data_IF_110866560911
#
_entry.id   IF_110866560911
#
_cell.length_a   1.000
_cell.length_b   1.000
_cell.length_c   1.000
_cell.angle_alpha   90.00
_cell.angle_beta   90.00
_cell.angle_gamma   90.00
#
_symmetry.space_group_name_H-M   'P 1'
#
loop_
_entity.id
_entity.type
_entity.pdbx_description
1 polymer ?
#
# COMPACT_ATOMS: atom_id res chain seq x y z
N UNK A 1 -22.56 1.98 -7.18
CA UNK A 1 -22.45 3.21 -6.37
C UNK A 1 -21.10 4.09 -6.21
N UNK A 2 -20.61 4.80 -5.77
CA UNK A 2 -19.20 5.50 -5.88
C UNK A 2 -18.89 5.34 -4.25
N UNK A 3 -17.40 4.86 -4.10
CA UNK A 3 -17.05 5.04 -3.04
C UNK A 3 -16.87 6.77 -2.67
N UNK A 4 -17.47 7.03 -1.52
CA UNK A 4 -17.51 8.86 -1.16
C UNK A 4 -16.60 8.56 0.10
N UNK A 5 -15.41 8.72 0.06
CA UNK A 5 -15.13 8.47 1.50
C UNK A 5 -13.35 9.28 0.70
N UNK A 6 -13.61 11.14 1.32
CA UNK A 6 -12.77 11.69 1.23
C UNK A 6 -10.91 11.31 2.13
N UNK A 7 -11.37 10.70 3.09
CA UNK A 7 -10.17 10.44 4.09
C UNK A 7 -9.34 8.96 3.37
N UNK A 8 -10.13 8.10 2.79
CA UNK A 8 -9.54 6.66 1.97
C UNK A 8 -8.87 7.42 0.73
N UNK A 9 -9.35 8.66 0.17
CA UNK A 9 -8.69 8.76 -1.27
C UNK A 9 -7.65 9.48 -1.19
N UNK A 10 -7.59 10.11 -0.22
CA UNK A 10 -6.16 10.94 0.45
C UNK A 10 -5.03 10.00 1.12
N UNK A 11 -5.76 8.95 1.45
CA UNK A 11 -4.96 7.80 2.12
C UNK A 11 -3.97 6.99 0.79
N UNK A 12 -4.98 6.51 -0.24
CA UNK A 12 -4.65 6.18 -1.37
C UNK A 12 -3.64 6.75 -2.25
N UNK A 13 -3.68 8.23 -2.03
CA UNK A 13 -2.66 9.25 -2.68
C UNK A 13 -1.60 9.50 -1.97
N UNK A 14 -1.55 9.64 -0.41
CA UNK A 14 -0.32 9.07 0.13
C UNK A 14 0.63 8.04 -0.10
N UNK A 15 -0.77 7.14 -0.34
CA UNK A 15 0.29 5.31 -0.69
C UNK A 15 1.12 5.45 -1.95
N UNK A 16 0.34 5.83 -2.98
CA UNK A 16 0.63 6.02 -4.55
C UNK A 16 2.37 7.11 -3.96
N UNK A 17 1.90 7.91 -3.42
CA UNK A 17 3.18 9.16 -3.49
C UNK A 17 4.59 7.93 -2.99
N UNK A 18 4.20 7.86 -1.76
CA UNK A 18 5.47 7.05 -0.94
C UNK A 18 6.03 5.90 -2.02
N UNK A 19 4.79 5.14 -2.96
CA UNK A 19 5.70 3.91 -4.15
C UNK A 19 6.07 4.42 -5.70
N UNK A 20 5.95 6.29 -5.46
CA UNK A 20 5.95 6.34 -6.90
C UNK A 20 7.15 6.02 -7.88
N UNK A 21 8.12 6.08 -6.76
CA UNK A 21 9.62 6.17 -7.40
C UNK A 21 10.58 4.67 -7.82
N UNK A 22 9.32 3.68 -7.32
CA UNK A 22 9.82 2.27 -7.05
C UNK A 22 9.09 1.32 -8.40
N UNK A 23 10.15 0.94 -9.01
CA UNK A 23 9.54 0.67 -10.49
C UNK A 23 9.22 -0.79 -9.86
N UNK A 24 8.63 -1.40 -10.82
CA UNK A 24 7.89 -2.96 -10.51
C UNK A 24 6.86 -2.74 -9.66
N UNK A 25 6.62 -1.89 -8.60
CA UNK A 25 5.40 -1.77 -7.74
C UNK A 25 4.05 -1.82 -8.11
N UNK A 26 3.21 -2.83 -8.81
CA UNK A 26 2.12 -2.68 -9.56
C UNK A 26 0.93 -2.69 -8.38
N UNK A 27 1.22 -2.84 -7.13
CA UNK A 27 0.22 -3.09 -5.94
C UNK A 27 -0.77 -2.05 -5.54
N UNK A 28 -0.13 -0.52 -5.94
CA UNK A 28 -0.57 1.00 -5.93
C UNK A 28 -1.58 1.17 -7.14
N UNK A 29 -1.04 0.72 -8.14
CA UNK A 29 -2.21 0.56 -9.42
C UNK A 29 -3.43 -0.33 -9.18
N UNK A 30 -3.06 -1.57 -8.86
CA UNK A 30 -4.02 -2.45 -8.31
C UNK A 30 -5.09 -2.07 -7.30
N UNK A 31 -4.68 -1.01 -6.38
CA UNK A 31 -5.61 -0.26 -5.12
C UNK A 31 -6.00 0.57 -6.04
N UNK A 32 -5.47 0.93 -6.61
CA UNK A 32 -6.07 2.57 -7.36
C UNK A 32 -7.50 2.20 -7.91
N UNK A 33 -7.18 0.65 -9.24
CA UNK A 33 -8.31 0.54 -9.95
C UNK A 33 -9.48 -0.63 -9.00
N UNK A 34 -9.30 -0.98 -8.15
CA UNK A 34 -10.15 -1.14 -6.87
C UNK A 34 -11.07 -0.42 -6.48
N UNK A 35 -10.76 0.77 -6.43
CA UNK A 35 -10.92 1.81 -5.63
C UNK A 35 -11.82 2.46 -6.73
N UNK A 36 -11.44 2.88 -8.12
CA UNK A 36 -12.18 3.14 -8.92
C UNK A 36 -13.53 2.38 -9.25
N UNK A 37 -13.01 1.12 -9.48
CA UNK A 37 -14.40 -0.06 -9.56
C UNK A 37 -15.45 -0.38 -8.11
N UNK A 38 -15.28 0.36 -7.60
CA UNK A 38 -16.25 0.43 -5.96
C UNK A 38 -16.33 -1.00 -5.44
N UNK A 39 -14.57 -1.56 -5.77
CA UNK A 39 -14.93 -3.08 -5.25
C UNK A 39 -14.38 -2.66 -3.71
N UNK A 40 -15.34 -2.22 -2.39
CA UNK A 40 -14.83 -2.77 -1.46
C UNK A 40 -14.23 -3.72 -0.55
N UNK A 41 -14.68 -4.74 -1.19
CA UNK A 41 -14.26 -6.07 -0.57
C UNK A 41 -12.70 -6.39 -1.35
N UNK A 42 -12.31 -6.35 -2.41
CA UNK A 42 -11.35 -6.43 -2.85
C UNK A 42 -10.52 -5.73 -2.66
N UNK A 43 -10.66 -4.13 -2.32
CA UNK A 43 -9.57 -3.11 -1.62
C UNK A 43 -9.68 -3.45 0.01
N UNK A 44 -10.36 -3.98 0.78
CA UNK A 44 -10.05 -4.34 2.22
C UNK A 44 -8.93 -5.15 1.57
N UNK A 45 -9.10 -6.80 1.30
CA UNK A 45 -8.30 -7.58 1.04
C UNK A 45 -6.93 -7.44 0.48
N UNK A 46 -6.95 -6.54 -0.78
CA UNK A 46 -5.68 -6.21 -0.93
C UNK A 46 -5.02 -5.44 0.40
N UNK A 47 -5.70 -4.84 0.75
CA UNK A 47 -4.91 -3.67 2.03
C UNK A 47 -4.47 -4.16 2.74
N UNK A 48 -5.16 -5.40 3.63
CA UNK A 48 -5.12 -6.06 4.47
C UNK A 48 -3.77 -6.94 3.78
N UNK A 49 -3.52 -8.01 2.94
CA UNK A 49 -2.15 -8.39 2.58
C UNK A 49 -0.71 -7.64 2.21
N UNK A 50 -1.58 -6.24 1.66
CA UNK A 50 -0.14 -5.68 1.01
C UNK A 50 0.69 -5.20 2.69
N UNK A 51 -0.43 -4.81 3.36
CA UNK A 51 -0.02 -4.27 4.93
C UNK A 51 0.63 -5.50 5.18
N UNK A 52 0.83 -6.88 5.43
CA UNK A 52 1.03 -7.61 5.77
C UNK A 52 2.76 -7.72 5.09
N UNK A 53 2.70 -7.73 4.35
CA UNK A 53 3.79 -7.89 3.47
C UNK A 53 4.63 -6.80 3.60
N UNK A 54 4.04 -5.86 3.12
CA UNK A 54 5.28 -4.43 4.12
C UNK A 54 5.68 -4.26 5.95
N UNK A 55 5.24 -4.92 6.80
CA UNK A 55 5.37 -5.41 7.96
C UNK A 55 6.37 -6.44 8.02
N UNK A 56 6.45 -7.21 7.01
CA UNK A 56 7.26 -8.19 6.96
C UNK A 56 8.49 -7.42 6.51
N UNK A 57 8.59 -6.69 5.74
CA UNK A 57 9.61 -6.18 4.64
C UNK A 57 10.69 -5.11 5.91
N UNK A 58 9.05 -4.15 6.54
CA UNK A 58 10.09 -3.57 7.16
C UNK A 58 10.77 -4.37 8.95
N UNK A 59 10.38 -5.20 9.07
CA UNK A 59 11.08 -6.17 9.95
C UNK A 59 12.34 -6.35 9.44
N UNK A 60 12.59 -6.90 8.30
CA UNK A 60 14.14 -6.94 7.98
C UNK A 60 14.56 -6.25 7.65
N UNK A 61 14.14 -5.06 7.36
CA UNK A 61 14.62 -3.71 6.98
C UNK A 61 15.70 -3.57 8.11
N UNK A 62 14.65 -3.22 9.35
CA UNK A 62 15.19 -2.74 10.49
C UNK A 62 16.36 -3.94 10.98
N UNK A 63 16.00 -4.69 10.94
CA UNK A 63 17.41 -5.74 11.00
C UNK A 63 18.63 -5.65 10.72
N UNK A 64 18.83 -5.32 9.33
CA UNK A 64 19.70 -5.50 8.07
C UNK A 64 20.33 -3.53 8.68
N UNK A 65 19.33 -2.65 8.78
CA UNK A 65 20.13 -1.73 9.51
C UNK A 65 20.96 -1.58 10.76
N UNK A 66 20.42 -2.49 11.29
CA UNK A 66 20.75 -2.39 13.02
C UNK A 66 21.97 -3.64 12.98
N UNK A 67 22.56 -4.26 11.75
CA UNK A 67 23.81 -5.05 11.89
C UNK A 67 24.65 -4.43 11.41
N UNK A 68 24.34 -3.24 10.25
CA UNK A 68 25.03 -2.56 9.44
C UNK A 68 25.64 -1.48 10.80
N UNK A 69 24.99 -1.05 12.14
CA UNK A 69 25.36 -0.12 12.48
C UNK A 69 26.23 -0.06 13.46
N UNK A 70 26.33 -0.98 13.50
CA UNK A 70 27.84 -1.25 14.52
C UNK A 70 28.95 -0.64 14.34
#
# INVERSE_FOLDING_TARGET
>A
MAIDHPELEECIEDFDSVFYDVDGFDEVENIKRLYENEDEEGLMEAAVRLKKVIDDAEMHLSNIIHLLKK
#
